data_IF_885117642164
#
_entry.id   IF_885117642164
#
_cell.length_a   1.000
_cell.length_b   1.000
_cell.length_c   1.000
_cell.angle_alpha   90.00
_cell.angle_beta   90.00
_cell.angle_gamma   90.00
#
_symmetry.space_group_name_H-M   'P 1'
#
loop_
_entity.id
_entity.type
_entity.pdbx_description
1 polymer ?
#
# COMPACT_ATOMS: atom_id res chain seq x y z
N UNK A 1 -19.10 10.78 6.57
CA UNK A 1 -17.97 11.31 6.03
C UNK A 1 -16.78 10.73 5.35
N UNK A 2 -16.88 11.35 4.75
CA UNK A 2 -16.23 10.46 3.81
C UNK A 2 -14.31 10.84 3.84
N UNK A 3 -14.02 9.26 4.17
CA UNK A 3 -12.91 8.71 4.83
C UNK A 3 -11.60 9.14 3.55
N UNK A 4 -11.15 10.23 3.14
CA UNK A 4 -11.02 10.56 2.32
C UNK A 4 -9.68 11.07 2.65
N UNK A 5 -8.24 10.43 2.76
CA UNK A 5 -7.12 11.19 2.73
C UNK A 5 -6.02 11.83 1.40
N UNK A 6 -5.70 12.97 1.84
CA UNK A 6 -4.78 13.87 0.51
C UNK A 6 -3.97 14.37 0.75
N UNK A 7 -3.23 14.47 0.10
CA UNK A 7 -1.50 15.52 0.10
C UNK A 7 -1.41 15.76 -1.54
N UNK A 8 -0.85 16.47 -1.19
CA UNK A 8 -0.09 17.19 -2.55
C UNK A 8 1.65 16.23 -2.16
N UNK A 9 1.70 15.99 -3.67
CA UNK A 9 2.87 15.27 -3.87
C UNK A 9 4.14 15.63 -3.77
N UNK A 10 4.41 17.48 -4.36
CA UNK A 10 5.30 18.25 -4.12
C UNK A 10 5.65 19.01 -3.02
N UNK A 11 4.48 18.56 -1.87
CA UNK A 11 5.02 18.81 -0.35
C UNK A 11 6.03 18.32 0.57
N UNK A 12 6.69 19.27 1.07
CA UNK A 12 7.93 18.74 1.61
C UNK A 12 8.05 17.16 2.87
N UNK A 13 6.73 17.36 3.08
CA UNK A 13 6.17 16.06 4.17
C UNK A 13 5.63 15.30 3.59
N UNK A 14 4.56 14.84 2.49
CA UNK A 14 4.01 14.64 1.99
C UNK A 14 3.96 13.15 2.17
N UNK A 15 5.44 12.34 1.46
CA UNK A 15 5.86 11.09 1.97
C UNK A 15 5.74 10.79 3.57
N UNK A 16 6.05 11.45 4.29
CA UNK A 16 5.73 11.34 5.73
C UNK A 16 4.50 11.11 6.48
N UNK A 17 3.75 12.03 5.95
CA UNK A 17 2.21 12.13 6.36
C UNK A 17 1.45 11.03 5.26
N UNK A 18 1.46 10.81 4.58
CA UNK A 18 0.89 9.57 3.38
C UNK A 18 1.15 8.18 4.41
N UNK A 19 2.94 8.13 5.05
CA UNK A 19 3.32 7.19 5.24
C UNK A 19 2.54 6.90 6.95
N UNK A 20 2.47 8.05 7.63
CA UNK A 20 2.10 8.17 8.72
C UNK A 20 0.37 7.31 9.11
N UNK A 21 -0.13 7.58 8.12
CA UNK A 21 -1.70 7.73 7.55
C UNK A 21 -1.70 5.85 7.15
N UNK A 22 -1.05 5.53 6.03
CA UNK A 22 -0.79 4.38 6.17
C UNK A 22 -0.58 3.22 7.37
N UNK A 23 0.27 3.49 8.05
CA UNK A 23 0.26 2.93 9.36
C UNK A 23 -0.31 2.84 10.09
N UNK A 24 -0.89 3.93 10.44
CA UNK A 24 -2.44 4.25 11.18
C UNK A 24 -3.74 3.01 10.55
N UNK A 25 -4.05 3.15 9.76
CA UNK A 25 -4.84 2.54 8.74
C UNK A 25 -4.39 1.12 8.84
N UNK A 26 -3.39 0.30 8.93
CA UNK A 26 -2.81 -0.86 8.23
C UNK A 26 -2.52 -1.34 9.54
N UNK A 27 -1.93 -1.08 10.79
CA UNK A 27 -1.56 -1.43 12.00
C UNK A 27 -2.03 -3.14 12.31
N UNK A 28 -3.99 -2.15 12.28
CA UNK A 28 -3.89 -3.86 12.71
C UNK A 28 -4.49 -5.15 12.06
N UNK A 29 -5.06 -4.19 10.94
CA UNK A 29 -4.67 -5.76 9.43
C UNK A 29 -3.04 -6.16 9.91
N UNK A 30 -2.41 -5.83 10.36
CA UNK A 30 -0.48 -6.46 10.47
C UNK A 30 -0.90 -7.48 11.61
N UNK A 31 -1.37 -6.82 12.95
CA UNK A 31 -1.31 -7.26 14.53
C UNK A 31 -2.01 -8.98 13.68
N UNK A 32 -3.28 -8.21 13.24
CA UNK A 32 -3.97 -10.07 12.88
C UNK A 32 -3.13 -10.92 11.75
N UNK A 33 -2.12 -10.08 11.72
CA UNK A 33 -0.92 -10.93 10.18
C UNK A 33 -1.60 -11.29 9.09
N UNK A 34 -2.61 -10.86 8.71
CA UNK A 34 -3.37 -10.42 7.15
C UNK A 34 -2.15 -10.23 6.37
N UNK A 35 -1.98 -11.00 4.89
CA UNK A 35 -1.15 -10.86 4.15
C UNK A 35 -1.34 -9.18 3.46
N UNK A 36 -1.00 -8.24 3.44
CA UNK A 36 -0.95 -6.84 2.82
C UNK A 36 -0.02 -6.86 1.56
N UNK A 37 -1.39 -6.48 0.67
CA UNK A 37 -0.60 -6.64 -0.96
C UNK A 37 -1.19 -5.49 -1.50
N UNK A 38 0.33 -4.30 -1.72
CA UNK A 38 0.03 -3.07 -2.77
C UNK A 38 -0.06 -3.66 -4.25
N UNK A 39 -1.29 -3.88 -4.71
CA UNK A 39 -1.81 -3.73 -6.15
C UNK A 39 -1.41 -2.71 -7.00
N UNK A 40 -0.48 -2.31 -7.87
CA UNK A 40 -0.27 -1.38 -8.92
C UNK A 40 -0.42 -1.52 -10.13
N UNK A 41 -1.57 -0.93 -10.42
CA UNK A 41 -2.10 -0.86 -11.87
C UNK A 41 -1.74 0.05 -12.63
N UNK A 42 -1.70 -0.46 -13.68
CA UNK A 42 -1.31 0.46 -14.93
C UNK A 42 -0.21 -0.02 -16.76
N UNK A 43 -0.08 0.66 -17.14
CA UNK A 43 0.68 0.33 -18.12
C UNK A 43 1.74 1.44 -18.85
N UNK A 44 2.99 1.27 -18.85
CA UNK A 44 4.07 1.95 -19.28
C UNK A 44 3.98 2.38 -21.14
N UNK A 45 3.16 1.89 -21.72
CA UNK A 45 2.68 2.04 -22.65
C UNK A 45 2.20 4.17 -23.03
N UNK A 46 1.43 4.51 -22.13
CA UNK A 46 1.19 6.00 -21.59
C UNK A 46 1.72 6.86 -20.52
N UNK A 47 2.43 7.31 -20.26
CA UNK A 47 3.02 7.98 -19.23
C UNK A 47 1.99 8.55 -18.19
N UNK A 48 0.56 8.32 -18.14
CA UNK A 48 -0.26 9.14 -17.14
C UNK A 48 -0.44 7.73 -16.14
N UNK A 49 -0.64 6.46 -17.35
CA UNK A 49 -0.94 5.23 -16.82
C UNK A 49 0.67 4.31 -16.33
N UNK A 50 1.41 4.85 -15.86
CA UNK A 50 2.99 4.03 -16.12
C UNK A 50 2.92 4.36 -14.34
N UNK A 51 2.27 4.83 -13.48
CA UNK A 51 1.82 5.50 -12.12
C UNK A 51 2.27 4.27 -11.38
N UNK A 52 1.40 3.64 -11.48
CA UNK A 52 1.34 2.26 -10.57
C UNK A 52 2.75 0.91 -11.07
N UNK A 53 2.80 0.54 -12.40
CA UNK A 53 3.97 0.09 -12.55
C UNK A 53 5.50 0.88 -12.60
N UNK A 54 5.81 2.31 -12.11
CA UNK A 54 6.42 2.82 -11.42
C UNK A 54 6.93 2.60 -10.25
N UNK A 55 5.84 2.84 -9.26
CA UNK A 55 5.37 2.35 -7.73
C UNK A 55 6.28 0.87 -7.36
N UNK A 56 5.53 0.03 -8.19
CA UNK A 56 5.91 -1.40 -8.32
C UNK A 56 7.39 -1.77 -8.35
N UNK A 57 7.83 -1.13 -9.42
CA UNK A 57 9.04 -1.20 -9.84
C UNK A 57 10.03 -0.13 -8.51
N UNK A 58 9.74 0.80 -8.05
CA UNK A 58 10.54 1.14 -7.06
C UNK A 58 10.40 0.52 -5.81
N UNK A 59 9.68 -0.66 -5.59
CA UNK A 59 9.31 -1.24 -4.25
C UNK A 59 9.98 -2.69 -4.58
N UNK A 60 10.29 -3.17 -6.14
CA UNK A 60 10.52 -4.65 -6.45
C UNK A 60 11.32 -5.09 -5.45
N UNK A 61 12.47 -4.50 -4.31
CA UNK A 61 13.70 -5.07 -3.53
C UNK A 61 13.15 -5.03 -2.57
N UNK A 62 12.34 -4.44 -2.09
CA UNK A 62 11.61 -4.64 -0.95
C UNK A 62 10.96 -5.74 -0.44
N UNK A 63 11.76 -6.66 0.53
CA UNK A 63 11.38 -8.12 0.97
C UNK A 63 10.65 -7.93 2.43
N UNK A 64 9.43 -8.05 2.69
CA UNK A 64 9.26 -7.73 4.02
C UNK A 64 8.23 -9.21 4.13
N UNK A 65 8.23 -9.63 5.48
CA UNK A 65 7.20 -10.93 5.76
C UNK A 65 5.29 -10.50 5.75
N UNK A 66 4.45 -10.61 5.01
CA UNK A 66 3.37 -10.64 5.21
C UNK A 66 3.17 -9.01 3.76
N UNK A 67 3.96 -8.96 3.75
CA UNK A 67 3.95 -7.57 2.24
C UNK A 67 4.69 -7.85 0.88
N UNK A 68 3.48 -7.68 0.28
CA UNK A 68 3.78 -8.37 -1.04
C UNK A 68 3.41 -6.71 -2.44
N UNK A 69 3.99 -6.99 -3.07
CA UNK A 69 4.07 -5.51 -4.05
C UNK A 69 3.69 -6.72 -5.66
N UNK A 70 2.52 -6.54 -5.99
CA UNK A 70 2.30 -6.71 -7.69
C UNK A 70 2.00 -5.48 -8.41
N UNK A 71 2.90 -5.46 -9.90
CA UNK A 71 2.63 -4.66 -10.59
C UNK A 71 4.15 -4.04 -11.09
N UNK A 72 4.95 -3.84 -12.00
CA UNK A 72 5.94 -3.53 -12.17
C UNK A 72 6.39 -2.94 -13.60
N UNK A 73 7.38 -2.14 -13.78
CA UNK A 73 7.63 -2.22 -15.07
C UNK A 73 7.94 -3.50 -16.22
N UNK A 74 8.48 -4.39 -15.21
CA UNK A 74 8.68 -5.73 -15.50
C UNK A 74 7.53 -6.52 -16.04
N UNK A 75 6.42 -6.25 -15.01
CA UNK A 75 5.72 -7.03 -15.04
C UNK A 75 4.24 -6.40 -14.58
N UNK A 76 3.69 -5.70 -15.60
CA UNK A 76 2.58 -4.74 -15.74
C UNK A 76 1.21 -5.10 -15.32
N UNK A 77 0.87 -4.68 -13.87
CA UNK A 77 -0.78 -5.26 -13.98
C UNK A 77 -1.85 -4.03 -14.87
N UNK A 78 -2.43 -5.00 -15.16
CA UNK A 78 -3.25 -3.89 -16.50
C UNK A 78 -4.83 -4.59 -16.79
N UNK A 79 -5.45 -3.39 -17.66
CA UNK A 79 -7.07 -3.83 -17.81
C UNK A 79 -6.57 -5.74 -18.46
N UNK A 80 -6.20 -6.10 -19.27
CA UNK A 80 -6.39 -7.10 -19.94
C UNK A 80 -5.78 -8.21 -18.50
N UNK A 81 -4.84 -8.50 -17.71
CA UNK A 81 -4.30 -9.36 -16.60
C UNK A 81 -4.68 -9.20 -15.79
N UNK A 82 -5.57 -8.05 -15.07
CA UNK A 82 -5.70 -7.71 -13.81
C UNK A 82 -7.05 -9.17 -12.72
N UNK A 83 -7.72 -9.59 -14.08
CA UNK A 83 -8.53 -10.58 -13.41
C UNK A 83 -7.92 -11.93 -12.97
N UNK A 84 -6.91 -12.20 -13.94
CA UNK A 84 -5.89 -13.14 -13.02
C UNK A 84 -5.19 -12.98 -12.00
N UNK A 85 -4.81 -11.96 -12.30
CA UNK A 85 -3.66 -11.43 -11.41
C UNK A 85 -4.59 -11.47 -9.94
N UNK A 86 -5.80 -11.17 -9.91
CA UNK A 86 -6.33 -11.17 -8.60
C UNK A 86 -6.76 -12.46 -8.31
N UNK A 87 -6.89 -13.46 -9.06
CA UNK A 87 -7.55 -14.83 -8.84
C UNK A 87 -6.32 -15.44 -8.31
N UNK A 88 -5.01 -15.27 -9.13
CA UNK A 88 -3.89 -15.61 -8.56
C UNK A 88 -3.22 -14.90 -6.86
N UNK A 89 -3.73 -13.89 -6.54
CA UNK A 89 -3.83 -13.03 -5.57
C UNK A 89 -4.23 -13.97 -4.28
N UNK A 90 -5.80 -14.35 -4.93
CA UNK A 90 -6.98 -14.64 -3.75
C UNK A 90 -7.12 -16.78 -3.39
N UNK A 91 -5.96 -16.89 -4.33
CA UNK A 91 -5.98 -18.63 -4.63
C UNK A 91 -4.25 -18.79 -2.72
N UNK A 92 -3.21 -17.57 -3.54
CA UNK A 92 -2.37 -17.90 -2.96
C UNK A 92 -2.33 -17.06 -1.75
N UNK A 93 -3.22 -16.59 -0.93
CA UNK A 93 -2.89 -16.03 0.58
C UNK A 93 -3.98 -16.20 0.84
N UNK A 94 -4.10 -16.26 2.05
CA UNK A 94 -5.67 -16.54 3.51
C UNK A 94 -6.09 -15.46 3.55
N UNK A 95 -7.19 -14.73 3.01
CA UNK A 95 -7.79 -13.15 3.78
C UNK A 95 -6.82 -12.14 3.16
N UNK A 96 -6.11 -12.02 2.32
CA UNK A 96 -5.22 -11.09 2.49
C UNK A 96 -5.94 -9.18 2.11
N UNK A 97 -5.04 -8.52 2.78
CA UNK A 97 -5.71 -7.20 2.17
C UNK A 97 -5.25 -6.24 0.91
N UNK A 98 -5.70 -6.34 0.37
CA UNK A 98 -5.15 -5.35 -1.03
C UNK A 98 -5.89 -4.52 -0.85
N UNK A 99 -4.38 -3.46 -1.45
CA UNK A 99 -4.68 -1.76 -1.86
C UNK A 99 -4.25 -1.90 -3.16
N UNK A 100 -5.79 -1.31 -3.94
CA UNK A 100 -5.15 -0.84 -5.31
C UNK A 100 -4.24 0.31 -5.55
N UNK A 101 -3.63 0.41 -6.37
CA UNK A 101 -2.49 1.86 -6.60
C UNK A 101 -2.92 2.04 -7.90
N UNK A 102 -3.53 2.53 -8.82
CA UNK A 102 -3.95 3.92 -10.04
C UNK A 102 -3.43 5.27 -9.68
N UNK A 103 -3.44 5.31 -11.44
CA UNK A 103 -3.54 6.92 -12.20
C UNK A 103 -4.89 6.63 -12.20
N UNK A 104 -4.85 8.22 -11.71
CA UNK A 104 -6.34 9.25 -11.90
C UNK A 104 -6.34 9.98 -12.71
N UNK A 105 -7.17 10.69 -13.66
CA UNK A 105 -7.63 12.02 -14.03
C UNK A 105 -8.99 12.86 -12.91
N UNK A 106 -8.86 13.73 -12.90
CA UNK A 106 -9.48 14.25 -11.91
C UNK A 106 -9.62 16.58 -12.53
N UNK A 107 -10.19 17.37 -11.43
CA UNK A 107 -9.94 18.82 -11.75
C UNK A 107 -8.48 18.81 -12.06
N UNK A 108 -8.20 20.41 -12.69
CA UNK A 108 -6.71 20.95 -12.84
C UNK A 108 -6.03 21.08 -11.20
N UNK A 109 -7.01 21.61 -10.32
CA UNK A 109 -6.86 21.75 -8.61
C UNK A 109 -6.17 20.36 -8.28
N UNK A 110 -6.41 19.22 -8.57
CA UNK A 110 -6.09 18.07 -8.00
C UNK A 110 -4.81 17.23 -8.88
N UNK A 111 -4.32 18.10 -9.92
CA UNK A 111 -3.21 17.41 -10.53
C UNK A 111 -1.70 17.48 -9.49
N UNK A 112 -1.38 16.36 -9.69
CA UNK A 112 -0.16 16.55 -8.67
C UNK A 112 -0.49 15.77 -7.04
N UNK A 113 -1.96 15.42 -7.12
CA UNK A 113 -2.41 15.00 -5.07
C UNK A 113 -2.52 13.23 -5.18
N UNK A 114 -1.68 12.88 -4.30
CA UNK A 114 -2.44 11.38 -4.02
C UNK A 114 -3.49 11.39 -3.29
N UNK A 115 -4.51 10.49 -3.04
CA UNK A 115 -5.74 10.30 -2.43
C UNK A 115 -5.65 8.78 -2.43
N UNK A 116 -6.02 8.87 -0.56
CA UNK A 116 -6.32 7.13 -0.40
C UNK A 116 -8.06 7.34 0.09
N UNK A 117 -8.39 6.28 -0.32
CA UNK A 117 -9.94 5.93 0.14
C UNK A 117 -9.98 5.05 0.89
N UNK A 118 -10.66 4.73 1.92
CA UNK A 118 -11.61 3.19 2.21
C UNK A 118 -12.17 2.42 1.76
N UNK A 119 -11.97 2.44 0.35
CA UNK A 119 -13.28 1.63 -0.22
C UNK A 119 -12.72 1.20 -1.68
N UNK A 120 -13.10 0.26 -2.45
CA UNK A 120 -11.99 -0.92 -3.44
C UNK A 120 -12.04 -0.08 -4.68
N UNK A 121 -10.87 -0.08 -5.74
CA UNK A 121 -10.50 0.66 -6.27
C UNK A 121 -11.55 -0.07 -7.56
N UNK A 122 -11.80 1.04 -9.02
CA UNK A 122 -12.67 0.90 -9.86
C UNK A 122 -11.84 1.33 -10.82
N UNK A 123 -10.79 0.25 -11.31
CA UNK A 123 -9.99 0.54 -12.46
C UNK A 123 -10.36 0.62 -14.09
N UNK A 124 -9.99 1.82 -14.38
CA UNK A 124 -10.87 1.94 -16.08
C UNK A 124 -11.59 2.50 -16.50
N UNK A 125 -12.25 3.24 -15.18
CA UNK A 125 -13.14 4.33 -15.20
C UNK A 125 -12.81 5.70 -16.01
N UNK A 126 -11.77 5.64 -16.39
CA UNK A 126 -11.18 6.67 -17.27
C UNK A 126 -11.36 6.14 -19.00
N UNK A 127 -11.91 4.84 -19.04
CA UNK A 127 -11.69 4.26 -20.49
C UNK A 127 -12.69 3.27 -20.34
N UNK A 128 -13.99 3.66 -19.97
CA UNK A 128 -15.36 3.01 -20.30
C UNK A 128 -15.61 1.43 -20.03
N UNK A 129 -14.53 1.13 -19.16
CA UNK A 129 -13.92 -0.58 -19.07
C UNK A 129 -14.88 -1.38 -17.78
N UNK A 130 -15.44 -2.03 -18.10
CA UNK A 130 -16.08 -2.75 -17.02
C UNK A 130 -14.71 -3.59 -16.49
N UNK A 131 -14.23 -3.27 -15.54
CA UNK A 131 -13.26 -4.27 -14.45
C UNK A 131 -13.70 -4.60 -13.18
N UNK A 132 -13.25 -5.68 -12.57
CA UNK A 132 -13.14 -6.21 -11.34
C UNK A 132 -13.05 -4.82 -10.49
N UNK A 133 -13.24 -4.27 -9.21
CA UNK A 133 -13.38 -4.00 -8.00
C UNK A 133 -11.55 -4.89 -7.72
N UNK A 134 -11.00 -3.93 -6.88
CA UNK A 134 -9.80 -4.34 -6.32
C UNK A 134 -9.75 -3.65 -5.00
N UNK A 135 -9.57 -5.11 -4.26
CA UNK A 135 -9.24 -4.37 -3.05
C UNK A 135 -10.28 -3.98 -2.01
N UNK A 136 -10.04 -3.53 -0.49
CA UNK A 136 -10.74 -3.17 0.30
C UNK A 136 -10.23 -1.51 0.07
N UNK A 137 -8.99 -1.04 0.23
CA UNK A 137 -8.55 -0.12 0.14
C UNK A 137 -8.04 0.67 -1.50
N UNK A 138 -7.96 2.24 -1.48
CA UNK A 138 -7.15 2.46 -3.12
C UNK A 138 -6.36 3.36 -2.87
N UNK A 139 -4.96 3.88 -3.60
CA UNK A 139 -4.92 5.09 -3.46
C UNK A 139 -4.33 5.59 -5.07
N UNK A 140 -5.22 6.30 -4.98
CA UNK A 140 -4.72 7.22 -6.34
C UNK A 140 -4.39 8.68 -6.63
N UNK A 141 -3.11 8.53 -7.45
CA UNK A 141 -2.10 9.73 -8.02
C UNK A 141 -3.42 10.41 -9.28
N UNK A 142 -3.51 11.94 -8.92
CA UNK A 142 -4.12 12.22 -10.16
C UNK A 142 -2.81 12.87 -11.29
N UNK A 143 -3.30 12.30 -12.26
CA UNK A 143 -1.78 12.61 -12.70
C UNK A 143 -2.02 13.65 -14.15
N UNK A 144 -3.68 14.10 -14.39
CA UNK A 144 -3.79 15.09 -15.51
C UNK A 144 -5.25 15.62 -15.15
N UNK A 145 -5.56 16.30 -16.04
CA UNK A 145 -7.20 16.85 -16.28
C UNK A 145 -8.11 15.64 -16.73
N UNK A 146 -9.23 15.46 -15.77
CA UNK A 146 -10.63 14.57 -16.66
C UNK A 146 -10.79 15.56 -17.74
N UNK A 147 -11.44 14.44 -18.77
CA UNK A 147 -12.41 15.52 -19.61
C UNK A 147 -12.78 14.54 -20.94
N UNK A 148 -13.21 15.03 -22.41
CA UNK A 148 -14.06 14.07 -23.45
C UNK A 148 -12.71 13.27 -23.56
N UNK A 149 -11.25 12.89 -23.54
CA UNK A 149 -10.48 12.55 -24.01
C UNK A 149 -9.56 12.24 -23.21
N UNK A 150 -9.95 11.47 -22.14
CA UNK A 150 -9.37 10.71 -21.04
C UNK A 150 -7.85 9.92 -21.40
N UNK A 151 -8.35 9.29 -23.22
CA UNK A 151 -6.96 8.62 -23.18
C UNK A 151 -6.03 9.12 -23.90
N UNK A 152 -6.30 10.40 -24.20
CA UNK A 152 -5.12 10.81 -24.99
C UNK A 152 -4.62 12.06 -23.83
N UNK A 153 -5.53 12.17 -22.62
CA UNK A 153 -4.88 13.01 -21.28
C UNK A 153 -3.68 12.32 -20.54
N UNK A 154 -4.06 10.87 -20.66
CA UNK A 154 -3.11 10.10 -20.15
C UNK A 154 -1.56 9.51 -20.95
N UNK A 155 -1.88 9.84 -22.27
CA UNK A 155 -1.06 10.07 -23.05
C UNK A 155 -0.09 11.10 -22.98
N UNK A 156 -0.50 11.60 -22.85
CA UNK A 156 0.21 13.61 -22.80
C UNK A 156 0.43 14.48 -21.75
N UNK A 157 0.21 13.47 -20.10
CA UNK A 157 0.42 13.33 -19.04
C UNK A 157 1.75 13.85 -18.75
N UNK A 158 2.97 14.97 -18.40
CA UNK A 158 4.06 15.07 -17.89
C UNK A 158 4.43 13.80 -17.12
N UNK A 159 5.45 13.56 -17.35
CA UNK A 159 6.74 12.33 -17.10
C UNK A 159 6.84 13.11 -15.41
N UNK A 160 6.51 14.60 -15.71
CA UNK A 160 7.51 15.04 -13.84
C UNK A 160 6.50 14.43 -13.01
N UNK A 161 5.12 14.89 -13.68
CA UNK A 161 3.73 15.01 -12.56
C UNK A 161 3.67 12.97 -11.91
N UNK A 162 3.98 12.13 -12.98
CA UNK A 162 3.89 10.73 -12.86
C UNK A 162 4.73 10.41 -11.71
N UNK A 163 6.23 10.68 -12.07
CA UNK A 163 7.30 10.60 -11.10
C UNK A 163 7.45 11.33 -9.54
N UNK A 164 7.17 12.27 -9.27
CA UNK A 164 6.60 13.23 -8.26
C UNK A 164 5.53 12.44 -7.88
N UNK A 165 4.41 11.80 -8.05
CA UNK A 165 3.78 10.95 -7.66
C UNK A 165 4.18 9.88 -7.21
N UNK A 166 4.94 9.10 -7.98
CA UNK A 166 5.35 7.66 -7.91
C UNK A 166 6.39 7.70 -6.84
N UNK A 167 7.32 8.45 -6.60
CA UNK A 167 8.29 9.17 -5.76
C UNK A 167 7.68 9.31 -4.04
N UNK A 168 6.68 9.96 -4.03
CA UNK A 168 5.61 10.23 -2.95
C UNK A 168 5.14 9.03 -2.33
N UNK A 169 4.34 8.31 -3.39
CA UNK A 169 3.45 6.76 -2.60
C UNK A 169 4.75 6.00 -2.22
N UNK A 170 5.81 5.83 -2.86
CA UNK A 170 6.88 4.68 -2.64
C UNK A 170 7.17 5.09 -1.83
N UNK A 171 7.69 5.93 -1.66
CA UNK A 171 8.59 6.79 -0.21
C UNK A 171 7.42 6.71 0.91
N UNK A 172 6.37 6.79 1.12
CA UNK A 172 5.17 6.53 2.15
C UNK A 172 4.99 5.28 2.53
N UNK A 173 5.21 4.30 1.41
CA UNK A 173 5.08 2.88 1.80
C UNK A 173 6.72 1.97 2.39
N UNK A 174 7.20 3.05 1.97
CA UNK A 174 9.02 2.39 2.54
C UNK A 174 8.36 3.03 4.01
N UNK A 175 8.16 4.04 4.33
CA UNK A 175 8.21 4.73 5.83
C UNK A 175 7.30 3.53 6.55
N UNK A 176 5.92 3.10 5.75
CA UNK A 176 4.89 2.18 6.74
C UNK A 176 5.70 0.69 6.94
N UNK A 177 6.56 0.64 5.62
CA UNK A 177 7.05 -0.82 5.74
C UNK A 177 8.60 -0.71 7.14
N UNK A 178 9.06 0.45 7.17
CA UNK A 178 9.89 0.21 8.03
C UNK A 178 9.63 0.84 9.39
N UNK A 179 9.24 1.32 9.83
CA UNK A 179 8.11 1.79 11.06
C UNK A 179 7.49 0.47 11.56
N UNK A 180 6.46 -0.13 10.95
CA UNK A 180 5.76 -1.54 11.13
C UNK A 180 7.21 -2.62 11.22
N UNK A 181 8.37 -2.29 10.85
CA UNK A 181 9.28 -3.11 11.91
C UNK A 181 9.86 -3.01 13.07
N UNK A 182 9.60 -2.25 13.58
CA UNK A 182 10.80 -1.43 14.71
C UNK A 182 9.24 -2.13 15.68
N UNK A 183 8.13 -2.39 15.41
CA UNK A 183 7.03 -2.48 16.19
C UNK A 183 6.59 -3.93 16.80
N UNK A 184 7.06 -4.65 15.26
CA UNK A 184 7.00 -6.44 15.37
C UNK A 184 8.40 -6.42 15.92
N UNK A 185 9.55 -6.08 16.16
CA UNK A 185 10.89 -6.23 16.85
C UNK A 185 10.31 -5.84 18.59
N UNK A 186 9.93 -4.88 18.93
CA UNK A 186 9.38 -4.40 20.27
C UNK A 186 8.12 -5.38 20.61
N UNK A 187 7.61 -6.20 19.60
CA UNK A 187 6.56 -6.70 20.38
C UNK A 187 7.16 -7.88 20.64
N UNK A 188 8.37 -8.62 20.10
CA UNK A 188 8.86 -9.95 19.83
C UNK A 188 9.29 -10.03 21.24
N UNK A 189 10.11 -9.00 21.42
CA UNK A 189 11.16 -8.53 22.47
C UNK A 189 10.26 -8.42 23.76
N UNK A 190 9.02 -7.53 23.96
CA UNK A 190 8.27 -7.84 25.21
C UNK A 190 7.23 -8.94 25.62
N UNK A 191 7.22 -9.94 24.60
CA UNK A 191 6.49 -11.20 24.73
C UNK A 191 7.73 -12.10 25.30
N UNK A 192 9.22 -11.86 24.31
CA UNK A 192 9.86 -12.64 25.39
C UNK A 192 10.77 -12.29 26.41
N UNK A 193 10.39 -11.46 26.84
CA UNK A 193 10.98 -10.59 28.16
C UNK A 193 9.65 -11.08 29.13
N UNK A 194 8.23 -10.97 28.88
CA UNK A 194 7.01 -11.29 29.39
C UNK A 194 7.28 -12.91 29.93
N UNK A 195 7.43 -13.84 29.13
CA UNK A 195 7.86 -15.47 29.38
C UNK A 195 8.34 -15.75 29.78
N UNK A 196 10.07 -14.82 30.15
CA UNK A 196 11.53 -15.09 30.64
C UNK A 196 10.91 -14.75 32.35
N UNK A 197 10.12 -13.55 32.42
CA UNK A 197 9.69 -12.96 33.74
C UNK A 197 9.19 -14.58 34.24
N UNK A 198 8.05 -14.25 33.45
CA UNK A 198 6.98 -15.66 34.15
C UNK A 198 7.44 -16.82 34.58
N UNK A 199 8.55 -17.65 33.40
CA UNK A 199 9.33 -18.70 34.22
C UNK A 199 10.66 -18.35 34.85
N UNK A 200 10.93 -17.13 35.46
CA UNK A 200 11.84 -16.79 36.86
C UNK A 200 10.76 -16.82 37.82
N UNK A 201 9.82 -16.02 37.94
CA UNK A 201 8.77 -15.62 39.13
C UNK A 201 8.16 -17.21 39.57
N UNK A 202 7.76 -17.99 38.51
CA UNK A 202 7.15 -19.98 38.67
C UNK A 202 8.65 -20.40 39.51
N UNK A 203 9.66 -20.29 39.09
CA UNK A 203 11.02 -20.59 39.44
C UNK A 203 11.54 -20.13 40.86
N UNK A 204 11.27 -19.15 41.22
CA UNK A 204 11.50 -18.04 42.12
C UNK A 204 10.63 -19.08 43.64
N UNK A 205 8.98 -18.87 42.77
CA UNK A 205 8.08 -19.57 43.97
C UNK A 205 8.54 -21.06 44.08
N UNK A 206 8.48 -21.70 42.94
CA UNK A 206 9.28 -23.53 43.87
C UNK A 206 10.22 -23.48 44.58
N UNK A 207 11.15 -22.35 44.92
CA UNK A 207 12.40 -22.17 45.18
C UNK A 207 11.73 -21.78 47.19
N UNK A 208 10.98 -21.12 46.47
CA UNK A 208 10.23 -20.41 48.57
C UNK A 208 9.54 -21.63 49.24
N UNK A 209 8.40 -22.47 48.32
CA UNK A 209 8.08 -23.63 49.12
C UNK A 209 8.66 -24.67 49.52
N UNK A 210 9.86 -24.78 48.95
CA UNK A 210 10.86 -25.80 49.62
C UNK A 210 11.10 -25.73 50.95
N UNK A 211 11.04 -24.24 51.30
CA UNK A 211 11.61 -24.08 52.54
C UNK A 211 10.41 -24.13 54.10
N UNK A 212 9.28 -24.19 53.66
CA UNK A 212 8.23 -24.40 53.95
C UNK A 212 7.65 -25.73 54.76
N UNK A 213 8.71 -26.85 54.58
CA UNK A 213 8.41 -27.96 55.29
C UNK A 213 9.63 -28.23 55.69
#
# INVERSE_FOLDING_TARGET
MDNCFCVDSLSPNSSHELGEYLYIKLKDIFIENRPIIFLCIGTDRATGDSLGPLIGYKLKNIERKNIYIYGSLEYPVHSINLAEVLNKIKTSFINPFIIGIDASLGSVQNIGKVFIEDSPLHPGLALDKDLPEVGEMNIKGVVNISGNLDFMMLQNTRLFVVMSLADCISNAIIYFINNYFHIFISNILIKTINIKMKSFFLFFMSQNLLFLF
#
